data_IF_586270880159
#
_entry.id   IF_586270880159
#
_cell.length_a   1.000
_cell.length_b   1.000
_cell.length_c   1.000
_cell.angle_alpha   90.00
_cell.angle_beta   90.00
_cell.angle_gamma   90.00
#
_symmetry.space_group_name_H-M   'P 1'
#
loop_
_entity.id
_entity.type
_entity.pdbx_description
1 polymer ?
#
# COMPACT_ATOMS: atom_id res chain seq x y z
N UNK A 1 25.30 8.55 6.77
CA UNK A 1 25.04 7.67 7.35
C UNK A 1 23.05 7.54 7.82
N UNK A 2 22.42 7.05 7.92
CA UNK A 2 20.67 7.69 7.75
C UNK A 2 20.21 8.28 9.05
N UNK A 3 19.59 8.98 8.77
CA UNK A 3 19.11 9.86 10.08
C UNK A 3 18.18 8.75 11.13
N UNK A 4 17.55 8.19 10.34
CA UNK A 4 16.15 7.36 11.34
C UNK A 4 17.06 5.74 11.72
N UNK A 5 18.16 5.80 11.29
CA UNK A 5 19.05 4.62 12.09
C UNK A 5 19.70 5.29 13.46
N UNK A 6 19.89 6.48 13.28
CA UNK A 6 20.10 7.21 14.58
C UNK A 6 19.29 6.97 15.72
N UNK A 7 17.85 7.87 14.86
CA UNK A 7 16.76 8.32 15.22
C UNK A 7 15.44 6.81 15.64
N UNK A 8 15.97 5.42 15.84
CA UNK A 8 14.85 4.40 15.75
C UNK A 8 13.77 4.62 16.53
N UNK A 9 13.78 5.62 17.53
CA UNK A 9 12.04 6.28 18.04
C UNK A 9 11.10 6.63 17.19
N UNK A 10 11.71 7.23 15.96
CA UNK A 10 10.64 8.20 15.31
C UNK A 10 10.12 6.87 14.56
N UNK A 11 10.80 5.35 14.22
CA UNK A 11 10.02 4.54 13.62
C UNK A 11 8.46 4.70 13.62
N UNK A 12 8.21 4.51 15.07
CA UNK A 12 6.83 4.18 15.34
C UNK A 12 6.01 5.52 14.96
N UNK A 13 6.36 6.46 14.99
CA UNK A 13 5.97 7.69 14.25
C UNK A 13 5.42 7.97 12.59
N UNK A 14 6.66 7.02 12.28
CA UNK A 14 6.64 7.07 11.14
C UNK A 14 5.69 6.13 10.29
N UNK A 15 5.17 4.96 11.07
CA UNK A 15 4.44 4.09 11.17
C UNK A 15 2.84 4.45 11.24
N UNK A 16 2.85 5.21 12.37
CA UNK A 16 1.43 5.76 13.15
C UNK A 16 1.20 6.92 11.54
N UNK A 17 1.95 7.87 11.37
CA UNK A 17 1.53 8.54 10.13
C UNK A 17 1.46 7.93 9.02
N UNK A 18 2.00 7.18 8.47
CA UNK A 18 1.36 5.89 7.45
C UNK A 18 -0.28 5.48 8.00
N UNK A 19 -0.23 5.18 8.98
CA UNK A 19 -1.39 4.73 9.20
C UNK A 19 -2.45 5.53 9.24
N UNK A 20 -2.39 6.74 9.47
CA UNK A 20 -3.02 8.13 9.79
C UNK A 20 -3.75 8.27 8.26
N UNK A 21 -2.94 8.36 7.59
CA UNK A 21 -2.75 8.91 5.54
C UNK A 21 -3.82 7.87 5.19
N UNK A 22 -3.79 6.48 5.36
CA UNK A 22 -4.62 5.55 4.55
C UNK A 22 -6.10 5.87 5.46
N UNK A 23 -6.20 5.94 6.62
CA UNK A 23 -7.30 6.02 7.37
C UNK A 23 -7.91 7.32 6.89
N UNK A 24 -7.49 8.37 6.77
CA UNK A 24 -7.84 10.13 7.02
C UNK A 24 -7.95 9.96 4.85
N UNK A 25 -7.44 9.06 4.10
CA UNK A 25 -8.10 9.13 2.61
C UNK A 25 -9.47 8.45 2.78
N UNK A 26 -9.67 6.97 3.44
CA UNK A 26 -10.52 6.46 3.52
C UNK A 26 -11.86 7.34 4.44
N UNK A 27 -11.99 7.96 4.98
CA UNK A 27 -12.93 8.83 5.88
C UNK A 27 -13.01 10.27 4.86
N UNK A 28 -12.30 10.93 4.45
CA UNK A 28 -12.33 11.50 2.99
C UNK A 28 -13.48 11.15 2.16
N UNK A 29 -12.93 9.97 1.79
CA UNK A 29 -13.32 9.81 0.48
C UNK A 29 -14.57 8.83 0.54
N UNK A 30 -14.74 7.48 1.33
CA UNK A 30 -15.96 6.93 1.26
C UNK A 30 -16.75 6.90 2.69
N UNK A 31 -16.30 8.06 3.32
CA UNK A 31 -16.96 8.26 4.99
C UNK A 31 -17.31 6.98 5.77
N UNK A 32 -16.26 6.12 6.17
CA UNK A 32 -16.03 4.95 6.97
C UNK A 32 -14.74 4.70 6.89
N UNK A 33 -14.44 3.73 8.00
CA UNK A 33 -13.16 3.57 8.70
C UNK A 33 -13.17 2.31 8.11
N UNK A 34 -11.67 2.00 8.07
CA UNK A 34 -11.22 0.82 7.17
C UNK A 34 -10.18 0.38 8.37
N UNK A 35 -10.80 -1.19 7.72
CA UNK A 35 -9.61 -2.21 8.65
C UNK A 35 -8.27 -1.86 8.01
N UNK A 36 -7.07 -2.10 9.31
CA UNK A 36 -5.25 -1.59 9.04
C UNK A 36 -4.64 -3.08 9.96
N UNK A 37 -3.85 -3.42 8.96
CA UNK A 37 -2.65 -4.16 10.06
C UNK A 37 -1.31 -3.75 9.53
N UNK A 38 -0.94 -2.75 10.25
CA UNK A 38 0.43 -2.12 9.81
C UNK A 38 1.68 -3.00 10.21
N UNK A 39 2.85 -3.36 9.92
CA UNK A 39 3.88 -3.35 10.13
C UNK A 39 5.15 -2.99 9.60
N UNK A 40 5.87 -2.56 10.68
CA UNK A 40 7.51 -1.81 10.11
C UNK A 40 8.70 -2.75 10.07
N UNK A 41 9.12 -2.86 8.67
CA UNK A 41 10.29 -3.43 8.69
C UNK A 41 11.81 -2.63 8.51
N UNK A 42 12.84 -2.70 9.28
CA UNK A 42 13.84 -1.64 9.42
C UNK A 42 14.95 -2.16 7.95
N UNK A 43 14.95 -3.60 7.75
CA UNK A 43 16.41 -3.89 6.88
C UNK A 43 15.63 -4.69 5.69
N UNK A 44 16.36 -4.26 4.30
CA UNK A 44 15.92 -4.89 3.36
C UNK A 44 16.72 -6.56 3.34
N UNK A 45 16.22 -7.49 2.20
CA UNK A 45 16.58 -8.06 2.03
C UNK A 45 18.35 -8.38 2.06
N UNK A 46 19.18 -7.79 1.96
CA UNK A 46 20.67 -7.77 1.59
C UNK A 46 20.59 -6.40 3.19
N UNK A 47 20.41 -6.54 3.96
CA UNK A 47 20.56 -6.06 5.28
C UNK A 47 20.78 -4.75 5.12
N UNK A 48 20.54 -3.95 4.48
CA UNK A 48 20.72 -2.43 4.09
C UNK A 48 19.90 -1.71 5.10
N UNK A 49 19.78 -0.52 5.50
CA UNK A 49 18.82 0.34 6.46
C UNK A 49 17.85 0.36 5.35
N UNK A 50 16.53 0.09 5.14
CA UNK A 50 15.49 0.51 4.67
C UNK A 50 14.34 0.56 5.23
N UNK A 51 13.80 1.60 6.31
CA UNK A 51 12.60 1.62 6.76
C UNK A 51 11.86 1.42 6.06
N UNK A 52 10.51 0.64 5.76
CA UNK A 52 9.66 0.65 5.03
C UNK A 52 8.00 -0.05 5.99
N UNK A 53 7.26 0.85 5.66
CA UNK A 53 5.63 -0.16 6.35
C UNK A 53 4.68 -1.10 5.10
N UNK A 54 4.58 -2.09 5.58
CA UNK A 54 3.82 -3.08 4.73
C UNK A 54 2.15 -2.91 5.75
N UNK A 55 1.40 -2.87 4.68
CA UNK A 55 -0.24 -2.70 5.50
C UNK A 55 -1.06 -3.14 4.34
N UNK A 56 -1.73 -4.38 5.54
CA UNK A 56 -2.99 -4.71 4.72
C UNK A 56 -4.08 -3.45 5.39
N UNK A 57 -5.10 -3.34 4.19
CA UNK A 57 -5.96 -2.56 4.23
C UNK A 57 -7.24 -3.29 3.97
N UNK A 58 -8.41 -3.01 4.18
CA UNK A 58 -9.54 -3.76 3.97
C UNK A 58 -10.02 -3.28 2.75
N UNK A 59 -11.04 -3.62 1.47
CA UNK A 59 -11.27 -3.49 0.52
C UNK A 59 -12.28 -2.83 0.61
N UNK A 60 -12.66 -1.80 1.76
CA UNK A 60 -13.64 -0.76 2.27
C UNK A 60 -13.92 -0.84 3.71
N UNK A 61 -14.91 0.03 4.22
CA UNK A 61 -14.82 0.35 5.31
C UNK A 61 -16.15 0.13 6.06
N UNK A 62 -16.03 0.62 7.46
CA UNK A 62 -17.39 0.69 8.59
C UNK A 62 -17.93 1.86 8.43
N UNK A 63 -18.98 2.42 7.98
CA UNK A 63 -19.48 3.73 8.53
C UNK A 63 -20.11 3.80 9.90
N UNK A 64 -20.36 4.81 10.17
CA UNK A 64 -20.29 5.23 11.89
C UNK A 64 -21.88 4.77 11.82
N UNK A 65 -23.00 4.20 11.19
CA UNK A 65 -24.04 3.78 11.60
C UNK A 65 -24.20 2.32 11.16
N UNK A 66 -22.97 1.70 11.31
CA UNK A 66 -22.72 0.10 10.92
C UNK A 66 -22.90 -0.32 9.72
N UNK A 67 -22.99 0.04 8.67
CA UNK A 67 -22.83 -0.43 7.63
C UNK A 67 -22.31 -0.43 7.04
N UNK A 68 -21.15 -1.60 6.18
CA UNK A 68 -20.15 -1.62 5.31
C UNK A 68 -20.05 -1.41 4.04
N UNK A 69 -19.29 -0.17 3.84
CA UNK A 69 -19.05 0.37 2.44
C UNK A 69 -17.72 0.05 1.84
N UNK A 70 -18.15 -0.45 0.45
CA UNK A 70 -17.10 -1.15 -0.28
C UNK A 70 -16.19 -0.05 -0.45
N UNK A 71 -15.13 -0.46 -1.45
CA UNK A 71 -14.07 0.22 -2.20
C UNK A 71 -14.04 -0.32 -3.25
N UNK A 72 -14.67 0.86 -4.60
CA UNK A 72 -14.68 0.68 -5.95
C UNK A 72 -13.32 1.05 -6.32
N UNK A 73 -12.52 -0.63 -6.40
CA UNK A 73 -11.03 -0.17 -7.42
C UNK A 73 -11.11 0.17 -8.87
N UNK A 74 -12.28 -0.15 -9.78
CA UNK A 74 -12.29 -0.42 -10.76
C UNK A 74 -11.45 0.43 -11.68
N UNK A 75 -11.40 1.95 -11.02
CA UNK A 75 -10.00 2.50 -11.69
C UNK A 75 -9.18 2.34 -11.70
N UNK A 76 -8.13 1.47 -10.89
CA UNK A 76 -7.16 1.55 -10.42
C UNK A 76 -6.96 0.26 -11.03
N UNK A 77 -7.64 -1.11 -11.28
CA UNK A 77 -7.76 -2.12 -11.94
C UNK A 77 -7.71 -1.75 -13.45
N UNK A 78 -7.97 -0.82 -13.93
CA UNK A 78 -7.72 -0.46 -15.73
C UNK A 78 -6.17 -0.08 -15.67
N UNK A 79 -6.16 1.10 -14.92
CA UNK A 79 -4.63 1.15 -14.71
C UNK A 79 -3.34 0.07 -15.01
N UNK A 80 -3.82 -0.53 -13.93
CA UNK A 80 -2.38 -1.62 -13.58
C UNK A 80 -3.02 -2.99 -14.83
N UNK A 81 -4.01 -2.87 -15.00
CA UNK A 81 -3.53 -4.04 -16.78
C UNK A 81 -3.02 -3.49 -17.76
N UNK A 82 -3.43 -2.05 -17.79
CA UNK A 82 -2.77 -0.98 -19.31
C UNK A 82 -1.57 -1.15 -18.87
N UNK A 83 -0.59 -1.19 -17.85
CA UNK A 83 0.94 -0.83 -17.36
C UNK A 83 1.11 -2.45 -18.15
N UNK A 84 0.17 -3.48 -16.99
CA UNK A 84 1.22 -4.87 -17.12
C UNK A 84 1.30 -5.46 -18.80
N UNK A 85 0.07 -4.80 -19.41
CA UNK A 85 0.00 -4.93 -21.08
C UNK A 85 0.79 -4.28 -22.02
N UNK A 86 1.55 -3.21 -21.47
CA UNK A 86 2.68 -2.12 -21.96
C UNK A 86 3.81 -3.28 -21.92
N UNK A 87 3.94 -3.72 -20.35
CA UNK A 87 5.88 -4.06 -19.87
C UNK A 87 5.41 -5.57 -20.77
N UNK A 88 4.92 -6.18 -20.96
CA UNK A 88 4.37 -7.35 -21.62
C UNK A 88 4.96 -7.26 -23.18
N UNK A 89 4.42 -6.33 -23.86
CA UNK A 89 4.66 -5.69 -25.17
C UNK A 89 5.98 -5.27 -25.34
N UNK A 90 6.62 -4.63 -24.42
CA UNK A 90 7.66 -3.73 -24.21
C UNK A 90 8.56 -5.14 -24.14
N UNK A 91 8.88 -6.31 -23.20
CA UNK A 91 9.92 -7.15 -23.31
C UNK A 91 9.06 -8.29 -24.49
N UNK A 92 9.60 -7.98 -25.76
CA UNK A 92 9.84 -9.00 -26.49
C UNK A 92 10.31 -10.74 -26.37
N UNK A 93 9.59 -10.89 -25.75
CA UNK A 93 9.62 -12.68 -26.14
C UNK A 93 9.12 -13.54 -27.08
N UNK A 94 9.39 -13.39 -27.82
CA UNK A 94 9.06 -14.64 -29.31
C UNK A 94 8.87 -15.48 -28.98
N UNK A 95 7.99 -16.27 -28.40
CA UNK A 95 7.53 -17.50 -28.12
C UNK A 95 7.36 -17.99 -29.36
N UNK A 96 8.59 -18.97 -30.10
CA UNK A 96 8.16 -19.86 -31.23
C UNK A 96 7.02 -21.16 -31.00
N UNK A 97 6.18 -21.46 -30.61
CA UNK A 97 5.01 -22.35 -31.24
C UNK A 97 6.00 -23.48 -32.21
N UNK A 98 6.46 -24.48 -31.41
CA UNK A 98 6.10 -25.79 -31.90
C UNK A 98 5.68 -26.41 -31.09
#
# INVERSE_FOLDING_TARGET
>A
MGCLFAHRKLLKDYMDEAVRLVKTYFEKKLKAVPGIIAGLHTFGSRLNFNPHVHMLVTMGGMKKNGEWKTYDNRAVKKEVEVKQKVEQKGNGYRVEKR
#
